data_IF_117084693497
#
_entry.id   IF_117084693497
#
_cell.length_a   1.000
_cell.length_b   1.000
_cell.length_c   1.000
_cell.angle_alpha   90.00
_cell.angle_beta   90.00
_cell.angle_gamma   90.00
#
_symmetry.space_group_name_H-M   'P 1'
#
loop_
_entity.id
_entity.type
_entity.pdbx_description
1 polymer ?
#
# COMPACT_ATOMS: atom_id res chain seq x y z
N UNK A 1 -17.77 0.99 -1.00
CA UNK A 1 -18.69 0.69 -0.14
C UNK A 1 -17.98 0.22 0.98
N UNK A 2 -18.56 0.44 2.41
CA UNK A 2 -18.26 0.31 3.89
C UNK A 2 -19.22 -0.73 4.54
N UNK A 3 -18.44 -1.80 4.51
CA UNK A 3 -19.63 -2.99 4.60
C UNK A 3 -19.36 -3.78 6.07
N UNK A 4 -19.99 -3.57 7.11
CA UNK A 4 -19.34 -5.19 8.50
C UNK A 4 -19.73 -6.18 7.56
N UNK A 5 -18.60 -7.29 7.99
CA UNK A 5 -18.81 -8.92 7.67
C UNK A 5 -19.53 -9.67 8.32
N UNK A 6 -21.22 -9.25 8.30
CA UNK A 6 -22.17 -9.59 8.84
C UNK A 6 -22.05 -11.05 8.39
N UNK A 7 -22.24 -12.43 9.43
CA UNK A 7 -22.65 -13.97 8.95
C UNK A 7 -24.10 -13.96 8.14
N UNK A 8 -24.38 -14.65 7.01
CA UNK A 8 -25.48 -15.03 6.73
C UNK A 8 -25.93 -16.22 7.56
N UNK A 9 -27.23 -15.98 7.96
CA UNK A 9 -27.64 -17.55 8.72
C UNK A 9 -27.29 -18.73 8.61
N UNK A 10 -27.49 -19.58 9.04
CA UNK A 10 -27.25 -21.03 8.76
C UNK A 10 -27.73 -21.69 7.63
N UNK A 11 -29.19 -21.53 7.43
CA UNK A 11 -30.01 -22.14 7.15
C UNK A 11 -30.29 -21.45 5.75
N UNK A 12 -30.41 -19.75 5.73
CA UNK A 12 -30.21 -19.60 4.11
C UNK A 12 -29.93 -19.67 3.44
N UNK A 13 -30.62 -19.70 1.93
CA UNK A 13 -30.31 -19.95 0.53
C UNK A 13 -29.15 -19.26 0.29
N UNK A 14 -28.41 -18.50 0.69
CA UNK A 14 -27.32 -17.70 0.32
C UNK A 14 -25.90 -18.79 1.55
N UNK A 15 -25.98 -18.84 2.55
CA UNK A 15 -25.12 -19.93 2.97
C UNK A 15 -25.17 -20.82 2.73
N UNK A 16 -26.21 -22.06 1.83
CA UNK A 16 -26.32 -22.82 1.29
C UNK A 16 -25.44 -22.94 -0.23
N UNK A 17 -25.93 -21.64 -0.71
CA UNK A 17 -24.78 -21.61 -1.94
C UNK A 17 -23.50 -20.71 -1.46
N UNK A 18 -22.64 -21.01 -0.43
CA UNK A 18 -21.15 -20.75 -0.46
C UNK A 18 -21.32 -19.56 -0.14
N UNK A 19 -21.95 -18.91 -0.18
CA UNK A 19 -22.11 -17.10 0.97
C UNK A 19 -22.25 -16.52 2.14
N UNK A 20 -20.70 -17.00 3.08
CA UNK A 20 -21.39 -17.08 4.71
C UNK A 20 -20.92 -15.85 5.11
N UNK A 21 -20.89 -14.31 4.75
CA UNK A 21 -21.28 -13.15 4.95
C UNK A 21 -21.87 -12.06 4.20
N UNK A 22 -22.50 -11.00 4.01
CA UNK A 22 -23.25 -10.37 2.90
C UNK A 22 -22.01 -9.50 2.71
N UNK A 23 -20.81 -9.83 2.71
CA UNK A 23 -19.69 -9.05 2.02
C UNK A 23 -19.31 -9.87 1.01
N UNK A 24 -19.56 -11.57 1.08
CA UNK A 24 -19.55 -12.27 -0.20
C UNK A 24 -20.28 -11.77 -0.87
N UNK A 25 -21.66 -11.91 -0.69
CA UNK A 25 -22.57 -11.80 -1.65
C UNK A 25 -22.59 -10.44 -2.73
N UNK A 26 -22.08 -9.40 -1.58
CA UNK A 26 -21.78 -8.14 -1.83
C UNK A 26 -20.76 -7.82 -3.32
N UNK A 27 -19.59 -9.20 -3.12
CA UNK A 27 -18.61 -9.00 -3.98
C UNK A 27 -19.05 -9.68 -5.43
N UNK A 28 -19.95 -10.59 -5.11
CA UNK A 28 -20.35 -11.90 -6.31
C UNK A 28 -21.32 -10.65 -7.11
N UNK A 29 -22.65 -10.04 -6.30
CA UNK A 29 -23.07 -8.87 -7.14
C UNK A 29 -22.32 -7.98 -7.95
N UNK A 30 -21.55 -7.54 -7.44
CA UNK A 30 -20.26 -6.50 -8.26
C UNK A 30 -19.77 -7.38 -9.48
N UNK A 31 -19.15 -8.97 -9.14
CA UNK A 31 -18.91 -9.28 -10.62
C UNK A 31 -19.77 -9.97 -11.36
N UNK A 32 -21.03 -10.81 -11.16
CA UNK A 32 -22.15 -10.46 -12.13
C UNK A 32 -22.74 -9.20 -13.04
N UNK A 33 -22.99 -8.28 -12.04
CA UNK A 33 -23.06 -6.78 -12.49
C UNK A 33 -22.15 -6.73 -13.57
N UNK A 34 -20.46 -6.50 -13.44
CA UNK A 34 -19.74 -6.50 -14.20
C UNK A 34 -19.56 -7.22 -15.94
N UNK A 35 -20.15 -8.27 -15.77
CA UNK A 35 -19.95 -9.72 -16.66
C UNK A 35 -20.95 -9.16 -17.94
N UNK A 36 -22.07 -9.06 -16.88
CA UNK A 36 -23.60 -9.02 -17.50
C UNK A 36 -23.15 -7.44 -18.25
N UNK A 37 -22.67 -6.13 -17.89
CA UNK A 37 -22.60 -5.04 -18.78
C UNK A 37 -21.51 -5.02 -19.61
N UNK A 38 -20.46 -6.21 -19.69
CA UNK A 38 -19.72 -6.41 -20.73
C UNK A 38 -20.21 -7.19 -21.55
N UNK A 39 -21.10 -8.55 -21.66
CA UNK A 39 -21.75 -9.24 -22.29
C UNK A 39 -22.89 -8.54 -23.15
N UNK A 40 -23.53 -7.86 -22.48
CA UNK A 40 -24.65 -6.61 -23.16
C UNK A 40 -23.97 -5.82 -24.22
N UNK A 41 -22.62 -5.19 -24.08
CA UNK A 41 -22.03 -4.62 -24.65
C UNK A 41 -20.69 -5.01 -25.38
N UNK A 42 -20.66 -6.14 -25.81
CA UNK A 42 -19.59 -6.62 -26.34
C UNK A 42 -18.80 -5.41 -27.27
N UNK A 43 -19.15 -4.75 -28.25
CA UNK A 43 -18.98 -4.07 -29.35
C UNK A 43 -17.91 -2.39 -28.17
N UNK A 44 -18.42 -2.13 -27.22
CA UNK A 44 -18.53 -0.79 -26.45
C UNK A 44 -16.92 -0.87 -25.65
N UNK A 45 -17.45 -2.30 -24.88
CA UNK A 45 -17.08 -2.38 -23.16
C UNK A 45 -16.03 -3.63 -23.37
N UNK A 46 -15.68 -3.85 -24.91
CA UNK A 46 -14.49 -4.99 -25.19
C UNK A 46 -13.12 -5.03 -23.70
N UNK A 47 -13.15 -3.67 -23.70
CA UNK A 47 -11.57 -3.02 -22.60
C UNK A 47 -12.03 -2.84 -21.21
N UNK A 48 -13.45 -2.61 -20.97
CA UNK A 48 -14.02 -2.26 -19.80
C UNK A 48 -13.26 -3.15 -18.50
N UNK A 49 -12.47 -2.31 -17.44
CA UNK A 49 -12.59 -3.04 -16.78
C UNK A 49 -13.21 -2.75 -15.67
N UNK A 50 -13.86 -4.53 -15.41
CA UNK A 50 -14.91 -4.63 -14.33
C UNK A 50 -14.33 -4.91 -12.94
N UNK A 51 -12.76 -5.11 -12.82
CA UNK A 51 -12.07 -5.13 -11.69
C UNK A 51 -12.29 -4.15 -10.48
N UNK A 52 -12.35 -4.66 -9.45
CA UNK A 52 -12.52 -3.94 -8.14
C UNK A 52 -11.40 -4.69 -6.69
N UNK A 53 -11.66 -3.50 -5.58
CA UNK A 53 -10.28 -4.33 -4.79
C UNK A 53 -11.07 -3.88 -3.73
N UNK A 54 -10.66 -4.79 -2.98
CA UNK A 54 -11.53 -5.18 -1.66
C UNK A 54 -10.28 -5.61 -0.49
N UNK A 55 -10.59 -4.23 0.03
CA UNK A 55 -9.37 -4.08 1.44
C UNK A 55 -10.20 -4.51 2.70
N UNK A 56 -9.69 -4.76 3.83
CA UNK A 56 -10.04 -5.41 5.15
C UNK A 56 -9.42 -4.48 6.43
N UNK A 57 -10.51 -3.64 6.90
CA UNK A 57 -9.78 -2.64 8.26
C UNK A 57 -8.88 -3.94 9.00
N UNK A 58 -8.04 -3.81 9.73
CA UNK A 58 -7.06 -4.44 10.08
C UNK A 58 -6.22 -3.36 11.36
N UNK A 59 -5.85 -3.87 12.47
CA UNK A 59 -4.42 -2.93 13.34
C UNK A 59 -3.52 -2.52 12.64
N UNK A 60 -3.19 -1.23 12.97
CA UNK A 60 -2.12 -0.64 12.21
C UNK A 60 -0.96 -1.49 11.93
N UNK A 61 -0.67 -0.98 10.96
CA UNK A 61 0.75 -1.69 10.15
C UNK A 61 2.17 -1.81 11.43
N UNK A 62 1.90 -0.63 12.26
CA UNK A 62 3.34 -0.78 12.86
C UNK A 62 3.29 -1.18 14.10
N UNK A 63 4.42 -1.47 14.96
CA UNK A 63 4.07 -2.04 16.51
C UNK A 63 3.94 -1.35 17.05
N UNK A 64 3.33 -1.83 18.30
CA UNK A 64 2.47 -1.19 19.43
C UNK A 64 3.85 -0.71 20.04
N UNK A 65 4.39 0.47 20.24
CA UNK A 65 5.51 1.19 21.13
C UNK A 65 5.31 1.44 22.56
N UNK A 66 5.14 0.56 23.23
CA UNK A 66 5.19 0.80 24.95
C UNK A 66 6.29 0.82 25.82
N UNK A 67 6.73 2.54 26.33
CA UNK A 67 7.47 2.89 26.80
C UNK A 67 7.21 2.91 28.31
N UNK A 68 7.30 1.77 28.43
CA UNK A 68 7.31 1.45 30.19
C UNK A 68 9.12 1.31 30.51
N UNK A 69 10.13 2.04 31.22
CA UNK A 69 11.48 2.90 30.85
C UNK A 69 11.90 1.59 31.53
N UNK A 70 11.18 0.55 32.50
CA UNK A 70 11.79 -0.93 33.40
C UNK A 70 11.48 -1.52 32.72
N UNK A 71 11.07 -1.54 31.37
CA UNK A 71 11.01 -2.85 30.33
C UNK A 71 11.86 -2.32 29.14
N UNK A 72 12.44 -1.75 28.96
CA UNK A 72 13.61 -1.86 27.98
C UNK A 72 14.84 -2.16 28.61
N UNK A 73 14.99 -3.76 27.61
CA UNK A 73 16.18 -4.07 27.83
C UNK A 73 17.00 -3.76 26.13
N UNK A 74 18.38 -4.12 26.16
CA UNK A 74 18.72 -4.03 25.29
C UNK A 74 18.96 -4.71 24.07
N UNK A 75 18.14 -6.32 23.99
CA UNK A 75 17.07 -6.79 23.01
C UNK A 75 16.27 -5.60 22.27
N UNK A 76 15.57 -5.45 23.26
CA UNK A 76 14.59 -4.00 22.89
C UNK A 76 14.92 -2.84 21.94
N UNK A 77 15.97 -2.60 22.21
CA UNK A 77 16.67 -1.17 21.33
C UNK A 77 16.91 -2.17 19.53
N UNK A 78 17.39 -3.18 20.04
CA UNK A 78 17.58 -4.09 17.97
C UNK A 78 15.95 -3.94 17.53
N UNK A 79 15.07 -4.41 18.69
CA UNK A 79 13.36 -5.08 17.74
C UNK A 79 12.94 -3.31 17.41
N UNK A 80 13.24 -1.88 17.78
CA UNK A 80 13.01 -1.27 17.83
C UNK A 80 13.74 -0.32 16.34
N UNK A 81 14.40 -1.17 15.68
CA UNK A 81 15.29 -0.78 14.63
C UNK A 81 14.01 -0.76 13.59
N UNK A 82 13.28 -1.84 13.30
CA UNK A 82 11.77 -2.16 12.62
C UNK A 82 10.47 -1.78 13.09
N UNK A 83 9.97 -0.77 12.73
CA UNK A 83 8.92 -0.18 13.41
C UNK A 83 7.65 -0.90 12.68
N UNK A 84 7.82 -1.69 11.60
CA UNK A 84 6.61 -2.49 11.32
C UNK A 84 6.32 -4.02 11.64
N UNK A 85 5.04 -4.34 11.76
CA UNK A 85 4.99 -6.07 12.00
C UNK A 85 4.88 -6.64 11.19
N UNK A 86 5.95 -8.04 11.27
CA UNK A 86 6.37 -9.07 10.50
C UNK A 86 5.52 -9.22 9.40
N UNK A 87 4.21 -9.51 9.74
CA UNK A 87 3.00 -9.75 9.07
C UNK A 87 2.08 -8.78 7.87
N UNK A 88 3.24 -7.95 7.74
CA UNK A 88 2.44 -6.90 7.19
C UNK A 88 3.45 -7.09 5.74
N UNK A 89 2.16 -6.67 4.39
CA UNK A 89 2.99 -6.80 3.80
C UNK A 89 3.34 -5.20 2.87
N UNK A 90 4.12 -5.26 1.73
CA UNK A 90 4.46 -3.94 0.53
C UNK A 90 2.98 -2.98 0.53
N UNK A 91 1.99 -3.71 0.05
CA UNK A 91 0.76 -3.14 -0.26
C UNK A 91 0.18 -2.82 1.17
N UNK A 92 0.05 -3.40 1.93
CA UNK A 92 -0.71 -2.95 2.96
C UNK A 92 0.20 -1.79 4.12
N UNK A 93 1.17 -1.60 3.43
CA UNK A 93 2.25 0.06 3.87
C UNK A 93 1.48 1.03 2.53
N UNK A 94 1.25 0.18 2.02
CA UNK A 94 1.17 1.46 0.48
C UNK A 94 -0.08 1.88 0.62
N UNK A 95 -1.33 1.23 1.02
CA UNK A 95 -2.77 1.75 0.96
C UNK A 95 -2.81 2.37 2.82
N UNK A 96 -1.90 1.98 3.44
CA UNK A 96 -1.97 3.36 5.03
C UNK A 96 -1.33 4.47 4.37
N UNK A 97 -0.32 4.42 3.45
CA UNK A 97 0.34 5.54 3.02
C UNK A 97 -0.58 7.08 2.31
N UNK A 98 -1.39 5.98 1.16
CA UNK A 98 -2.24 6.21 0.68
C UNK A 98 -3.72 7.27 1.17
N UNK A 99 -4.00 6.51 2.31
CA UNK A 99 -4.88 7.36 3.18
C UNK A 99 -4.39 8.35 4.15
N UNK A 100 -3.31 7.83 4.78
CA UNK A 100 -2.49 9.51 5.53
C UNK A 100 -2.30 10.77 4.46
N UNK A 101 -2.32 10.47 2.88
CA UNK A 101 -2.03 11.53 2.01
C UNK A 101 -2.94 11.66 1.73
N UNK A 102 -3.88 11.68 2.23
CA UNK A 102 -5.53 11.55 1.14
C UNK A 102 -5.64 11.25 0.06
N UNK A 103 -4.66 10.01 -0.72
CA UNK A 103 -4.85 9.79 -2.26
C UNK A 103 -6.17 8.64 -2.04
N UNK A 104 -6.63 8.61 -3.32
CA UNK A 104 -7.86 8.03 -3.10
C UNK A 104 -7.57 6.50 -3.50
N UNK A 105 -8.51 5.77 -2.71
CA UNK A 105 -7.47 3.92 -3.12
C UNK A 105 -8.36 3.55 -3.96
N UNK A 106 -9.13 4.19 -4.89
CA UNK A 106 -9.24 3.11 -6.39
C UNK A 106 -7.94 4.01 -6.91
N UNK A 107 -7.53 5.00 -7.14
CA UNK A 107 -6.31 5.25 -7.42
C UNK A 107 -5.40 4.55 -8.33
N UNK A 108 -5.15 4.47 -9.84
CA UNK A 108 -3.93 3.53 -10.76
C UNK A 108 -2.64 3.02 -9.87
N UNK A 109 -2.69 2.16 -9.42
CA UNK A 109 -1.30 1.77 -9.16
C UNK A 109 -0.82 0.66 -9.83
N UNK A 110 0.75 1.19 -10.12
CA UNK A 110 1.57 0.58 -11.17
C UNK A 110 2.88 0.07 -10.11
N UNK A 111 3.37 -1.17 -10.73
CA UNK A 111 4.51 -2.04 -9.98
C UNK A 111 5.70 -1.77 -10.70
N UNK A 112 6.61 -0.84 -10.63
CA UNK A 112 7.79 -0.67 -11.11
C UNK A 112 9.14 -0.97 -10.48
N UNK A 113 9.97 -1.82 -11.15
CA UNK A 113 11.76 -1.88 -10.91
C UNK A 113 12.45 -0.45 -11.08
N UNK A 114 12.82 -0.25 -9.98
CA UNK A 114 13.49 0.95 -10.34
C UNK A 114 14.84 0.58 -9.37
N UNK A 115 15.80 0.58 -10.25
CA UNK A 115 17.60 -0.03 -9.95
C UNK A 115 17.53 -1.26 -9.20
N UNK A 116 16.79 -1.93 -9.39
CA UNK A 116 17.00 -3.26 -8.50
C UNK A 116 15.66 -3.62 -7.53
N UNK A 117 14.83 -2.13 -7.06
CA UNK A 117 14.05 -2.47 -6.29
C UNK A 117 12.40 -2.14 -6.81
N UNK A 118 11.21 -2.76 -5.93
CA UNK A 118 10.22 -3.17 -6.45
C UNK A 118 8.96 -0.89 -6.05
N UNK A 119 8.87 -0.79 -6.62
CA UNK A 119 8.75 0.93 -6.42
C UNK A 119 7.36 0.50 -6.64
N UNK A 120 5.94 1.46 -5.93
CA UNK A 120 4.91 1.93 -6.69
C UNK A 120 4.77 2.79 -6.84
N UNK A 121 4.17 3.25 -8.12
CA UNK A 121 3.55 4.24 -8.70
C UNK A 121 2.37 4.04 -8.72
N UNK A 122 1.60 5.76 -8.01
CA UNK A 122 0.27 5.96 -7.80
C UNK A 122 0.21 7.39 -8.41
N UNK A 123 -1.51 6.80 -8.99
CA UNK A 123 -1.83 8.19 -9.49
C UNK A 123 -1.10 8.69 -10.68
N UNK A 124 0.11 7.93 -11.26
CA UNK A 124 0.77 8.68 -12.90
C UNK A 124 1.49 9.42 -11.80
N UNK A 125 2.66 8.89 -10.92
CA UNK A 125 3.41 10.03 -10.52
C UNK A 125 3.44 10.71 -9.37
N UNK A 126 1.83 11.09 -8.68
CA UNK A 126 1.63 11.58 -7.59
C UNK A 126 2.57 11.43 -6.10
N UNK A 127 2.49 9.52 -6.46
CA UNK A 127 2.81 9.03 -5.07
C UNK A 127 4.32 7.96 -5.87
N UNK A 128 5.18 8.09 -5.59
CA UNK A 128 5.93 6.74 -5.67
C UNK A 128 6.69 6.51 -3.78
N UNK A 129 6.48 4.90 -3.93
CA UNK A 129 6.88 4.34 -2.95
C UNK A 129 7.49 3.24 -2.59
N UNK A 130 8.88 3.27 -2.20
CA UNK A 130 9.70 1.56 -1.83
C UNK A 130 9.98 1.73 -0.74
N UNK A 131 9.39 0.23 -0.27
CA UNK A 131 9.33 -0.38 1.03
C UNK A 131 10.42 -1.49 1.26
N UNK A 132 10.81 -1.89 -0.24
CA UNK A 132 11.92 -2.79 -0.37
C UNK A 132 13.56 -2.19 0.71
N UNK A 133 13.64 -3.43 1.61
CA UNK A 133 15.21 -3.22 1.81
C UNK A 133 16.45 -3.16 1.45
N UNK A 134 17.49 -2.30 1.80
CA UNK A 134 18.77 -1.96 1.21
C UNK A 134 18.65 -1.03 0.02
N UNK A 135 17.65 0.36 0.10
CA UNK A 135 17.45 1.14 -0.73
C UNK A 135 19.08 2.15 -0.76
N UNK A 136 19.46 1.83 -2.06
CA UNK A 136 20.84 2.47 -2.46
C UNK A 136 20.68 4.34 -2.67
N UNK A 137 21.58 4.83 -2.68
CA UNK A 137 21.74 6.69 -3.24
C UNK A 137 21.18 6.08 -4.76
N UNK A 138 21.47 5.32 -5.47
CA UNK A 138 21.21 5.34 -6.70
C UNK A 138 19.80 4.97 -7.17
N UNK A 139 18.52 4.39 -6.21
CA UNK A 139 17.24 4.20 -6.18
C UNK A 139 17.01 5.38 -5.69
N UNK A 140 17.11 5.96 -4.75
CA UNK A 140 17.01 7.17 -4.43
C UNK A 140 16.97 8.60 -5.17
N UNK A 141 17.76 8.62 -6.40
CA UNK A 141 18.66 8.91 -7.06
C UNK A 141 17.34 9.36 -8.23
N UNK A 142 17.10 7.84 -8.46
CA UNK A 142 16.35 7.39 -9.62
C UNK A 142 14.52 7.86 -9.43
N UNK A 143 14.57 7.62 -8.19
CA UNK A 143 13.20 8.08 -7.89
C UNK A 143 12.76 9.61 -8.05
N UNK A 144 13.57 10.10 -7.69
CA UNK A 144 13.67 11.42 -7.35
C UNK A 144 13.67 12.34 -9.25
N UNK A 145 14.38 11.51 -9.71
CA UNK A 145 14.20 12.00 -11.29
C UNK A 145 12.78 11.72 -11.88
N UNK A 146 11.95 10.84 -11.41
CA UNK A 146 10.60 10.72 -12.11
C UNK A 146 9.95 12.02 -11.31
N UNK A 147 10.60 12.67 -10.69
CA UNK A 147 9.55 13.80 -10.19
C UNK A 147 8.39 13.77 -9.38
N UNK A 148 7.70 12.77 -8.94
CA UNK A 148 6.85 12.35 -7.72
C UNK A 148 6.36 13.92 -7.04
N UNK A 149 4.97 13.98 -6.86
CA UNK A 149 4.69 15.16 -5.38
C UNK A 149 4.96 14.29 -4.43
N UNK A 150 4.79 13.21 -4.17
CA UNK A 150 4.90 12.35 -2.59
C UNK A 150 6.51 11.56 -2.98
N UNK A 151 7.41 11.82 -2.46
CA UNK A 151 8.11 9.91 -2.11
C UNK A 151 8.17 9.34 -0.72
N UNK A 152 7.74 8.06 -0.92
CA UNK A 152 7.99 7.70 0.81
C UNK A 152 9.03 6.24 0.52
N UNK A 153 9.70 6.22 1.71
CA UNK A 153 10.67 5.07 1.71
C UNK A 153 10.41 4.67 3.33
N UNK A 154 11.04 3.51 3.98
CA UNK A 154 10.87 2.80 4.81
C UNK A 154 12.54 3.35 5.49
N UNK A 155 12.05 3.73 6.74
CA UNK A 155 13.21 4.21 7.29
C UNK A 155 14.69 3.42 7.82
N UNK A 156 14.17 2.03 8.31
CA UNK A 156 14.96 0.91 8.55
C UNK A 156 15.57 0.21 6.76
N UNK A 157 14.91 0.80 5.47
CA UNK A 157 15.36 -0.03 4.27
C UNK A 157 16.51 1.15 3.82
N UNK A 158 17.22 1.82 4.28
CA UNK A 158 18.08 2.90 3.76
C UNK A 158 19.07 1.97 3.99
N UNK A 159 20.08 1.76 2.94
CA UNK A 159 21.18 0.70 2.88
C UNK A 159 22.31 1.13 3.98
N UNK A 160 22.21 2.33 3.98
CA UNK A 160 23.68 2.92 5.51
C UNK A 160 23.31 4.54 5.30
N UNK A 161 23.85 4.68 6.74
CA UNK A 161 23.96 6.09 7.27
C UNK A 161 23.58 6.97 6.25
N UNK A 162 24.65 7.17 4.95
CA UNK A 162 25.41 8.04 3.85
C UNK A 162 24.05 8.17 3.20
N UNK A 163 23.28 7.23 2.96
CA UNK A 163 21.92 7.02 2.59
C UNK A 163 20.66 7.97 2.97
N UNK A 164 20.49 7.79 4.10
CA UNK A 164 19.41 8.55 4.73
C UNK A 164 19.87 10.07 5.23
N UNK A 165 21.45 10.23 5.09
CA UNK A 165 22.16 11.10 5.49
C UNK A 165 21.67 12.26 4.54
N UNK A 166 21.88 11.57 3.22
CA UNK A 166 22.21 12.57 1.87
C UNK A 166 20.81 12.01 0.89
N UNK A 167 19.89 11.53 1.92
CA UNK A 167 18.52 11.56 1.10
C UNK A 167 17.83 12.96 0.99
N UNK A 168 17.52 13.53 1.96
CA UNK A 168 17.12 15.24 1.24
C UNK A 168 17.78 15.91 0.67
N UNK A 169 19.34 15.64 0.53
CA UNK A 169 19.98 16.56 -0.36
C UNK A 169 19.79 15.90 -2.05
N UNK A 170 19.56 14.56 -2.10
CA UNK A 170 19.17 13.96 -3.73
C UNK A 170 17.71 14.51 -4.04
N UNK A 171 16.84 14.89 -3.18
CA UNK A 171 15.93 15.03 -3.58
C UNK A 171 15.61 16.93 -3.86
N UNK A 172 16.47 17.84 -2.69
CA UNK A 172 16.79 18.61 -3.15
C UNK A 172 17.50 19.43 -4.95
N UNK A 173 18.33 18.53 -5.37
CA UNK A 173 18.81 18.25 -6.23
C UNK A 173 18.22 18.30 -7.53
N UNK A 174 17.72 17.02 -7.62
CA UNK A 174 16.87 16.40 -8.54
C UNK A 174 15.17 16.68 -8.48
N UNK A 175 14.63 16.91 -7.66
CA UNK A 175 13.09 17.14 -7.50
C UNK A 175 12.59 18.04 -6.07
N UNK A 176 13.40 19.17 -6.32
CA UNK A 176 12.90 20.38 -4.66
C UNK A 176 11.26 20.44 -4.53
N UNK A 177 10.85 20.48 -5.62
CA UNK A 177 9.00 20.03 -5.37
C UNK A 177 8.50 18.91 -4.61
N UNK A 178 9.40 17.62 -4.81
CA UNK A 178 9.28 17.01 -4.16
C UNK A 178 8.68 16.65 -2.45
N UNK A 179 7.63 16.41 -2.14
CA UNK A 179 6.90 16.24 -0.60
C UNK A 179 7.88 14.59 -0.21
N UNK A 180 8.60 14.61 0.75
CA UNK A 180 9.54 13.91 1.30
C UNK A 180 8.90 13.23 2.54
N UNK A 181 8.51 11.68 2.69
CA UNK A 181 8.08 11.19 3.99
C UNK A 181 8.98 9.97 3.94
N UNK A 182 9.15 9.06 5.43
CA UNK A 182 9.65 8.07 5.64
C UNK A 182 8.74 7.81 6.53
N UNK A 183 8.52 6.22 6.16
CA UNK A 183 7.40 5.19 7.49
C UNK A 183 8.69 4.93 8.77
#
# INVERSE_FOLDING_TARGET
MVQVPESTEKDSIACKEGYRSICEIGKERIRRAGRKIKEENLMTAGDLDIGFRVLKLDSSNMKNVYYSPSQVGQQSLFDMTDNIKEDRTAEDLLFQVMLDLGVLLSSKIEEKVIAGKKVFNVADGFLIACFDNDVTEETVKAVAREKPYYAVFRDSSMANDSVATNFEQIFATYSPGTVRKVL
#
